data_IF_310144593804
#
_entry.id   IF_310144593804
#
_cell.length_a   1.000
_cell.length_b   1.000
_cell.length_c   1.000
_cell.angle_alpha   90.00
_cell.angle_beta   90.00
_cell.angle_gamma   90.00
#
_symmetry.space_group_name_H-M   'P 1'
#
loop_
_entity.id
_entity.type
_entity.pdbx_description
1 polymer ?
#
# COMPACT_ATOMS: atom_id res chain seq x y z
N UNK A 1 9.02 8.72 -20.55
CA UNK A 1 8.69 9.08 -19.20
C UNK A 1 7.24 8.79 -18.73
N UNK A 2 6.66 8.05 -18.15
CA UNK A 2 5.27 7.84 -17.90
C UNK A 2 4.91 9.00 -16.77
N UNK A 3 3.53 9.27 -17.23
CA UNK A 3 3.41 10.08 -16.38
C UNK A 3 1.87 9.42 -15.52
N UNK A 4 2.11 9.86 -14.03
CA UNK A 4 1.09 8.68 -13.57
C UNK A 4 -0.26 10.12 -14.00
N UNK A 5 -1.79 9.23 -13.94
CA UNK A 5 -2.66 10.36 -14.15
C UNK A 5 -3.18 11.13 -12.80
N UNK A 6 -3.79 12.27 -12.80
CA UNK A 6 -3.95 13.19 -11.36
C UNK A 6 -4.77 12.40 -10.53
N UNK A 7 -6.01 12.04 -11.34
CA UNK A 7 -6.48 11.33 -10.23
C UNK A 7 -6.08 10.64 -9.23
N UNK A 8 -5.32 9.34 -9.96
CA UNK A 8 -4.61 8.03 -9.10
C UNK A 8 -3.53 8.73 -8.47
N UNK A 9 -2.62 9.85 -8.88
CA UNK A 9 -1.91 10.94 -8.32
C UNK A 9 -2.13 10.92 -7.04
N UNK A 10 -3.69 11.81 -7.07
CA UNK A 10 -4.06 12.51 -5.55
C UNK A 10 -4.50 11.57 -4.34
N UNK A 11 -5.18 10.61 -5.21
CA UNK A 11 -5.47 9.47 -4.28
C UNK A 11 -4.42 8.60 -2.96
N UNK A 12 -2.73 8.38 -4.35
CA UNK A 12 -1.80 8.23 -3.81
C UNK A 12 -0.96 9.56 -2.63
N UNK A 13 -1.45 10.31 -3.10
CA UNK A 13 -0.66 11.44 -2.33
C UNK A 13 -1.52 11.75 -1.09
N UNK A 14 -2.82 11.33 -1.04
CA UNK A 14 -3.88 11.84 0.33
C UNK A 14 -3.68 10.29 1.12
N UNK A 15 -3.31 9.36 0.23
CA UNK A 15 -2.89 8.24 1.05
C UNK A 15 -1.50 8.19 2.18
N UNK A 16 -0.77 8.58 1.16
CA UNK A 16 0.77 8.42 1.69
C UNK A 16 0.92 9.18 2.62
N UNK A 17 0.69 10.77 2.51
CA UNK A 17 0.66 11.79 3.43
C UNK A 17 2.65 12.45 2.83
N UNK A 18 3.48 11.68 2.98
CA UNK A 18 4.77 12.16 2.80
C UNK A 18 5.44 10.69 2.19
N UNK A 19 6.72 11.24 1.89
CA UNK A 19 7.83 10.08 1.45
C UNK A 19 7.88 8.91 1.90
N UNK A 20 7.68 8.17 1.60
CA UNK A 20 7.21 6.43 2.22
C UNK A 20 8.37 5.83 2.52
N UNK A 21 9.87 6.72 2.48
CA UNK A 21 10.82 5.67 2.96
C UNK A 21 10.87 5.87 5.00
N UNK A 22 11.67 5.37 5.54
CA UNK A 22 11.80 5.19 6.85
C UNK A 22 12.03 6.44 7.67
N UNK A 23 11.32 7.50 8.13
CA UNK A 23 12.00 8.20 8.79
C UNK A 23 11.80 9.85 7.63
N UNK A 24 11.31 9.47 6.73
CA UNK A 24 11.86 10.54 5.56
C UNK A 24 9.89 11.61 5.54
N UNK A 25 10.15 12.74 6.13
CA UNK A 25 9.24 13.62 6.15
C UNK A 25 8.37 14.41 4.69
N UNK A 26 9.45 14.37 3.69
CA UNK A 26 9.16 14.78 2.67
C UNK A 26 7.53 15.03 2.23
N UNK A 27 6.97 16.28 2.08
CA UNK A 27 5.59 16.20 1.71
C UNK A 27 4.88 15.16 0.94
N UNK A 28 4.04 14.86 0.71
CA UNK A 28 3.58 13.68 -1.11
C UNK A 28 3.44 14.81 -2.19
N UNK A 29 2.91 15.62 -1.84
CA UNK A 29 3.04 16.26 -2.80
C UNK A 29 4.39 16.94 -3.45
N UNK A 30 5.17 16.79 -2.83
CA UNK A 30 6.40 17.04 -4.12
C UNK A 30 7.26 16.03 -3.73
N UNK A 31 6.70 15.21 -3.60
CA UNK A 31 7.68 13.38 -3.85
C UNK A 31 7.01 13.24 -5.52
N UNK A 32 7.90 12.28 -5.78
CA UNK A 32 8.02 11.60 -7.80
C UNK A 32 6.09 10.21 -7.02
N UNK A 33 5.36 9.83 -8.05
CA UNK A 33 4.83 8.41 -7.60
C UNK A 33 5.64 7.25 -8.22
N UNK A 34 5.65 6.47 -7.38
CA UNK A 34 6.69 5.34 -7.64
C UNK A 34 6.35 4.50 -8.06
N UNK A 35 6.72 3.28 -9.26
CA UNK A 35 6.02 2.54 -9.29
C UNK A 35 6.94 1.40 -8.97
N UNK A 36 6.31 0.37 -7.97
CA UNK A 36 6.94 -0.55 -7.11
C UNK A 36 7.63 -1.35 -7.83
N UNK A 37 6.89 -1.88 -9.38
CA UNK A 37 7.53 -2.54 -10.19
C UNK A 37 6.91 -2.04 -11.14
N UNK A 38 8.13 -1.42 -12.25
CA UNK A 38 8.44 -1.05 -13.28
C UNK A 38 7.24 -0.73 -14.19
N UNK A 39 6.75 0.56 -14.82
CA UNK A 39 5.75 0.81 -15.90
C UNK A 39 6.61 -0.19 -17.56
N UNK A 40 7.50 0.16 -17.30
CA UNK A 40 8.23 -0.74 -18.60
C UNK A 40 8.52 -2.04 -18.11
N UNK A 41 8.71 -3.14 -16.99
CA UNK A 41 8.32 -4.16 -16.79
C UNK A 41 7.44 -4.95 -16.85
N UNK A 42 6.07 -4.01 -17.04
CA UNK A 42 4.56 -4.49 -16.73
C UNK A 42 3.69 -4.29 -15.92
N UNK A 43 4.34 -3.35 -15.01
CA UNK A 43 4.21 -2.97 -13.76
C UNK A 43 2.66 -1.67 -13.72
N UNK A 44 1.20 -2.10 -13.30
CA UNK A 44 0.42 -1.27 -13.33
C UNK A 44 0.34 -0.01 -12.37
N UNK A 45 -0.23 1.09 -13.58
CA UNK A 45 -0.52 2.28 -12.41
C UNK A 45 -1.59 1.81 -11.96
N UNK A 46 -1.69 1.17 -10.49
CA UNK A 46 -2.41 0.92 -9.40
C UNK A 46 -2.38 2.01 -8.78
N UNK A 47 -3.24 1.78 -7.40
CA UNK A 47 -2.60 2.67 -5.90
C UNK A 47 -1.87 1.50 -5.32
N UNK A 48 -2.02 0.21 -5.83
CA UNK A 48 -1.21 -1.17 -5.14
C UNK A 48 0.25 -1.28 -5.28
N UNK A 49 0.54 -0.82 -6.30
CA UNK A 49 1.46 -0.70 -7.20
C UNK A 49 2.57 0.84 -7.38
N UNK A 50 1.71 2.01 -6.12
CA UNK A 50 2.45 3.37 -6.05
C UNK A 50 3.24 3.81 -5.01
N UNK A 51 3.64 4.08 -5.09
CA UNK A 51 4.20 5.37 -3.39
C UNK A 51 4.93 6.09 -3.59
N UNK A 52 4.64 6.86 -3.26
CA UNK A 52 5.44 8.79 -2.91
C UNK A 52 6.90 8.38 -2.37
N UNK A 53 7.34 8.78 -3.30
CA UNK A 53 9.25 8.40 -2.74
C UNK A 53 9.94 10.44 -3.11
N UNK A 54 10.17 11.04 -2.28
CA UNK A 54 10.87 11.95 -2.93
C UNK A 54 12.22 11.25 -3.65
N UNK A 55 12.99 12.55 -4.49
CA UNK A 55 13.99 12.45 -5.55
C UNK A 55 14.91 11.08 -5.27
N UNK A 56 15.51 12.24 -3.79
CA UNK A 56 16.72 11.03 -2.93
C UNK A 56 16.34 9.82 -3.07
N UNK A 57 15.46 9.46 -2.20
CA UNK A 57 15.04 7.85 -2.15
C UNK A 57 14.41 7.02 -3.33
N UNK A 58 13.57 7.90 -4.52
CA UNK A 58 13.41 7.62 -5.56
C UNK A 58 14.84 6.67 -6.02
N UNK A 59 16.04 7.66 -5.91
CA UNK A 59 16.91 6.75 -6.63
C UNK A 59 17.70 6.02 -5.94
N UNK A 60 17.67 5.80 -4.36
CA UNK A 60 18.01 5.02 -3.91
C UNK A 60 17.40 3.75 -4.49
N UNK A 61 16.15 3.77 -4.45
CA UNK A 61 15.26 2.18 -5.10
C UNK A 61 15.95 2.41 -6.31
N UNK A 62 15.68 2.95 -6.87
CA UNK A 62 16.09 2.84 -8.41
C UNK A 62 17.68 2.25 -8.57
N UNK A 63 18.45 2.94 -8.05
CA UNK A 63 19.95 2.10 -7.79
C UNK A 63 20.05 0.48 -7.34
N UNK A 64 18.97 0.54 -6.64
CA UNK A 64 18.68 -1.28 -6.47
C UNK A 64 19.54 -1.57 -4.97
N UNK A 65 19.72 -0.24 -4.16
CA UNK A 65 20.13 -0.13 -2.37
C UNK A 65 19.48 -0.80 -1.80
N UNK A 66 18.00 -0.22 -2.06
CA UNK A 66 16.70 -0.92 -1.08
C UNK A 66 15.98 -1.20 -1.88
N UNK A 67 14.76 -1.95 -1.99
CA UNK A 67 13.60 -2.56 -2.27
C UNK A 67 11.97 -2.45 -1.34
N UNK A 68 11.17 -2.10 -1.57
CA UNK A 68 10.06 -2.17 -0.61
C UNK A 68 8.94 -3.50 -1.84
N UNK A 69 7.94 -3.90 -0.52
CA UNK A 69 6.84 -4.11 -0.67
C UNK A 69 5.94 -3.86 -0.14
N UNK A 70 4.75 -3.20 -0.59
CA UNK A 70 3.38 -3.05 -0.28
C UNK A 70 2.45 -3.95 -0.01
N UNK A 71 1.73 -3.88 1.50
CA UNK A 71 0.07 -4.26 1.90
C UNK A 71 -0.84 -3.78 1.12
N UNK A 72 -1.26 -4.27 0.12
CA UNK A 72 -2.33 -3.65 -0.85
C UNK A 72 -3.82 -3.08 -0.10
N UNK A 73 -3.80 -3.79 1.55
CA UNK A 73 -5.08 -3.57 2.37
C UNK A 73 -4.76 -2.57 3.36
N UNK A 74 -3.91 -2.00 3.65
CA UNK A 74 -3.14 -1.50 4.63
C UNK A 74 -2.14 -0.06 4.58
N UNK A 75 -1.27 -0.10 3.23
CA UNK A 75 -0.96 0.83 2.83
C UNK A 75 0.30 0.53 3.11
N UNK A 76 0.72 -0.46 4.23
CA UNK A 76 1.85 -0.39 5.16
C UNK A 76 3.05 -0.94 3.62
N UNK A 77 4.46 -0.54 4.12
CA UNK A 77 5.40 -0.58 3.31
C UNK A 77 5.90 -1.39 3.83
N UNK A 78 7.02 -2.13 3.48
CA UNK A 78 8.09 -2.82 3.91
C UNK A 78 9.52 -2.41 3.60
N UNK A 79 10.29 -2.04 3.38
CA UNK A 79 11.70 -1.51 3.32
C UNK A 79 12.46 -2.86 3.42
N UNK A 80 13.41 -3.25 2.56
CA UNK A 80 14.43 -4.17 2.93
C UNK A 80 15.80 -3.72 2.13
N UNK A 81 16.42 -3.58 3.04
CA UNK A 81 17.93 -3.23 2.89
C UNK A 81 18.95 -4.43 2.40
N UNK A 82 20.25 -3.51 2.05
CA UNK A 82 21.74 -4.28 1.53
C UNK A 82 21.91 -5.74 2.74
N UNK A 83 22.40 -4.43 4.21
CA UNK A 83 22.85 -5.79 5.38
C UNK A 83 21.62 -6.33 5.65
N UNK A 84 20.39 -6.69 5.30
CA UNK A 84 19.38 -7.92 5.49
C UNK A 84 18.18 -6.99 6.44
N UNK A 85 18.18 -6.26 6.46
CA UNK A 85 17.85 -5.79 7.77
C UNK A 85 16.73 -5.18 7.17
N UNK A 86 15.39 -4.82 7.53
CA UNK A 86 14.11 -3.81 6.99
C UNK A 86 13.42 -3.26 8.24
N UNK A 87 12.69 -2.61 7.52
CA UNK A 87 11.60 -1.31 7.65
C UNK A 87 10.57 -1.50 8.10
N UNK A 88 9.52 -1.49 8.40
CA UNK A 88 8.00 -0.93 7.71
C UNK A 88 7.59 0.58 8.45
N UNK A 89 7.44 1.13 7.03
CA UNK A 89 6.16 2.56 7.04
C UNK A 89 4.76 2.20 7.17
N UNK A 90 4.05 3.37 8.29
CA UNK A 90 2.43 3.52 7.55
C UNK A 90 2.26 4.50 6.79
N UNK A 91 1.06 4.39 6.26
CA UNK A 91 0.70 5.81 5.47
C UNK A 91 0.42 6.73 6.17
N UNK A 92 0.27 8.11 6.27
CA UNK A 92 -0.14 8.83 7.40
C UNK A 92 -0.79 9.95 6.84
N UNK A 93 -1.07 9.81 5.25
CA UNK A 93 -2.64 10.71 4.71
C UNK A 93 -3.96 10.60 5.68
N UNK A 94 -4.49 11.51 5.16
CA UNK A 94 -6.27 11.79 5.32
C UNK A 94 -6.74 10.28 5.15
N UNK A 95 -6.13 10.10 3.97
CA UNK A 95 -6.88 8.61 3.13
C UNK A 95 -6.91 7.56 4.40
N UNK A 96 -5.64 7.42 3.84
CA UNK A 96 -5.57 6.09 5.26
C UNK A 96 -5.80 5.82 6.45
N UNK A 97 -6.45 6.84 6.65
CA UNK A 97 -7.03 6.80 8.15
C UNK A 97 -8.62 6.60 8.46
N UNK A 98 -9.24 6.84 7.01
CA UNK A 98 -10.88 7.09 6.64
C UNK A 98 -10.87 6.01 6.33
N UNK A 99 -10.30 5.67 4.84
CA UNK A 99 -10.61 4.37 4.10
C UNK A 99 -10.02 3.07 4.05
N UNK A 100 -8.31 2.92 4.62
CA UNK A 100 -7.74 1.97 4.61
C UNK A 100 -8.06 0.82 6.21
N UNK A 101 -7.98 1.84 7.40
CA UNK A 101 -8.03 0.81 8.19
C UNK A 101 -9.52 0.47 8.19
N UNK A 102 -10.46 1.16 7.88
CA UNK A 102 -12.48 0.90 7.69
C UNK A 102 -12.17 -0.26 6.95
N UNK A 103 -12.06 -0.11 5.42
CA UNK A 103 -11.98 -1.12 4.71
C UNK A 103 -11.72 -1.92 5.22
N UNK A 104 -10.50 -2.49 5.88
CA UNK A 104 -9.83 -3.43 6.11
C UNK A 104 -10.67 -4.05 7.28
N UNK A 105 -10.55 -3.65 8.23
CA UNK A 105 -11.86 -4.15 9.45
C UNK A 105 -12.89 -4.46 8.67
N UNK A 106 -14.00 -3.92 7.51
CA UNK A 106 -15.19 -4.23 7.34
C UNK A 106 -14.54 -5.60 6.21
N UNK A 107 -13.85 -5.57 5.93
CA UNK A 107 -13.23 -6.97 5.10
C UNK A 107 -13.17 -8.30 6.10
N UNK A 108 -12.52 -7.94 6.94
CA UNK A 108 -12.36 -8.87 7.79
C UNK A 108 -13.66 -9.41 8.69
N UNK A 109 -14.48 -8.36 8.82
CA UNK A 109 -15.79 -8.35 9.86
C UNK A 109 -16.90 -8.90 8.66
N UNK A 110 -17.06 -8.93 7.29
CA UNK A 110 -17.16 -9.46 6.56
C UNK A 110 -17.08 -10.85 6.65
N UNK A 111 -15.90 -11.16 5.98
CA UNK A 111 -15.49 -12.43 6.53
C UNK A 111 -15.66 -13.58 7.84
N UNK A 112 -15.77 -12.92 8.77
CA UNK A 112 -15.88 -13.65 10.05
C UNK A 112 -17.30 -14.28 9.66
N UNK A 113 -18.13 -13.27 9.34
CA UNK A 113 -19.79 -13.16 9.53
C UNK A 113 -20.34 -14.57 8.50
N UNK A 114 -19.55 -14.37 7.06
CA UNK A 114 -19.72 -15.29 6.33
C UNK A 114 -19.48 -16.98 6.48
N UNK A 115 -18.17 -16.73 7.65
CA UNK A 115 -17.56 -18.42 7.75
C UNK A 115 -18.60 -18.73 9.11
N UNK A 116 -19.44 -17.90 9.80
CA UNK A 116 -20.24 -18.11 11.07
C UNK A 116 -21.73 -18.81 10.27
N UNK A 117 -21.99 -18.25 9.44
CA UNK A 117 -23.41 -18.15 9.09
C UNK A 117 -23.19 -19.55 7.71
N UNK A 118 -21.92 -19.86 7.17
CA UNK A 118 -21.44 -21.02 6.54
C UNK A 118 -21.90 -22.41 7.47
N UNK A 119 -21.22 -22.05 9.00
CA UNK A 119 -21.08 -23.06 9.79
C UNK A 119 -22.70 -23.63 10.18
N UNK A 120 -23.28 -21.98 10.52
CA UNK A 120 -25.10 -22.36 10.97
C UNK A 120 -25.43 -23.46 9.98
N UNK A 121 -25.50 -22.92 8.60
CA UNK A 121 -26.06 -23.73 7.69
C UNK A 121 -25.38 -24.80 7.51
N UNK A 122 -24.46 -25.37 7.74
CA UNK A 122 -23.93 -27.02 7.95
C UNK A 122 -24.40 -27.75 8.93
N UNK A 123 -24.39 -27.19 10.41
CA UNK A 123 -25.19 -27.85 11.14
C UNK A 123 -26.55 -27.67 11.04
N UNK A 124 -27.48 -26.98 10.45
CA UNK A 124 -28.84 -27.33 10.10
C UNK A 124 -28.81 -28.00 8.99
N UNK A 125 -27.87 -28.88 8.19
CA UNK A 125 -28.28 -29.89 7.11
C UNK A 125 -27.76 -30.94 7.73
N UNK A 126 -26.73 -31.23 8.91
CA UNK A 126 -26.19 -32.22 9.52
C UNK A 126 -27.49 -33.16 10.19
N UNK A 127 -28.43 -31.81 10.90
CA UNK A 127 -29.72 -32.37 11.69
C UNK A 127 -30.41 -32.78 10.99
N UNK A 128 -30.74 -32.85 9.83
CA UNK A 128 -31.82 -32.78 8.34
C UNK A 128 -31.50 -34.31 7.68
#
# INVERSE_FOLDING_TARGET
>A
NYITPANIRKYVEGRDGTCRYPGCNHPAHKCQTDHRINFADGGPTTPANLACLCQHHHNIKTDGTAFYIMDPYTGDIFWLFEDGTWKSTEPTGPIAEKNWAQTFAQAIASRRRRAHEQAVALKEEIKS
#
